data_IF_988203888382
#
_entry.id   IF_988203888382
#
_cell.length_a   1.000
_cell.length_b   1.000
_cell.length_c   1.000
_cell.angle_alpha   90.00
_cell.angle_beta   90.00
_cell.angle_gamma   90.00
#
_symmetry.space_group_name_H-M   'P 1'
#
loop_
_entity.id
_entity.type
_entity.pdbx_description
1 polymer ?
#
# COMPACT_ATOMS: atom_id res chain seq x y z
N UNK A 1 -7.26 31.16 32.81
CA UNK A 1 -8.00 30.79 32.25
C UNK A 1 -7.48 30.69 30.68
N UNK A 2 -7.52 29.52 30.36
CA UNK A 2 -7.05 29.04 28.84
C UNK A 2 -7.90 28.57 28.18
N UNK A 3 -8.51 28.79 27.30
CA UNK A 3 -9.65 28.07 25.96
C UNK A 3 -8.63 27.53 25.56
N UNK A 4 -9.02 26.21 25.59
CA UNK A 4 -8.46 25.33 24.31
C UNK A 4 -8.99 25.22 23.67
N UNK A 5 -9.33 26.05 22.08
CA UNK A 5 -10.32 25.73 21.24
C UNK A 5 -9.97 24.56 19.83
N UNK A 6 -10.42 23.46 20.21
CA UNK A 6 -10.43 22.62 19.45
C UNK A 6 -10.55 23.01 17.66
N UNK A 7 -9.77 22.86 17.00
CA UNK A 7 -9.77 23.13 15.68
C UNK A 7 -9.92 22.11 14.96
N UNK A 8 -11.68 21.44 15.22
CA UNK A 8 -12.35 20.95 13.48
C UNK A 8 -11.56 22.03 12.45
N UNK A 9 -10.62 21.51 11.78
CA UNK A 9 -10.53 22.40 10.18
C UNK A 9 -10.17 20.77 9.51
N UNK A 10 -11.18 21.04 8.48
CA UNK A 10 -11.47 20.15 7.07
C UNK A 10 -10.44 20.30 6.36
N UNK A 11 -10.14 19.43 5.69
CA UNK A 11 -8.86 19.07 4.91
C UNK A 11 -9.08 20.14 4.09
N UNK A 12 -8.31 21.24 4.07
CA UNK A 12 -7.69 22.74 2.71
C UNK A 12 -6.90 22.09 2.05
N UNK A 13 -6.94 21.29 1.04
CA UNK A 13 -5.96 20.99 -0.12
C UNK A 13 -5.56 22.32 -0.59
N UNK A 14 -4.52 22.90 -0.26
CA UNK A 14 -3.81 23.49 -1.47
C UNK A 14 -2.42 23.56 -1.33
N UNK A 15 -1.64 22.19 -2.28
CA UNK A 15 -0.63 22.87 -3.12
C UNK A 15 -0.77 21.65 -3.93
N UNK A 16 -1.23 21.62 -5.33
CA UNK A 16 -1.64 20.88 -6.37
C UNK A 16 -0.22 21.00 -6.85
N UNK A 17 1.01 19.99 -6.51
CA UNK A 17 1.55 20.07 -7.69
C UNK A 17 3.28 19.45 -6.85
N UNK A 18 3.15 19.70 -5.51
CA UNK A 18 4.17 19.53 -4.55
C UNK A 18 3.97 17.54 -3.52
N UNK A 19 4.76 16.73 -3.83
CA UNK A 19 5.16 15.79 -2.70
C UNK A 19 4.98 15.89 -1.06
N UNK A 20 4.20 15.55 -0.20
CA UNK A 20 4.27 15.77 1.12
C UNK A 20 4.08 14.38 1.73
N UNK A 21 4.37 14.78 3.11
CA UNK A 21 3.67 13.95 4.10
C UNK A 21 2.92 14.17 5.21
N UNK A 22 2.47 13.44 6.24
CA UNK A 22 2.15 14.41 7.42
C UNK A 22 2.43 12.41 8.57
N UNK A 23 2.50 12.98 9.39
CA UNK A 23 2.44 11.68 10.72
C UNK A 23 2.06 12.29 11.66
N UNK A 24 0.86 11.58 12.73
CA UNK A 24 0.49 11.80 14.02
C UNK A 24 0.17 10.63 14.87
N UNK A 25 0.17 10.67 16.04
CA UNK A 25 0.29 9.55 16.83
C UNK A 25 -1.59 9.08 17.32
N UNK A 26 -1.27 7.85 17.00
CA UNK A 26 -2.97 7.99 17.59
C UNK A 26 -3.19 7.40 18.94
N UNK A 27 -4.29 7.50 19.34
CA UNK A 27 -4.55 6.94 20.87
C UNK A 27 -4.05 5.29 20.39
N UNK A 28 -4.56 4.64 19.97
CA UNK A 28 -3.89 3.00 20.07
C UNK A 28 -2.57 2.98 20.24
N UNK A 29 -1.39 4.03 20.47
CA UNK A 29 0.49 4.08 20.00
C UNK A 29 0.58 3.94 19.02
N UNK A 30 0.01 3.82 17.76
CA UNK A 30 -0.05 3.60 16.54
C UNK A 30 0.39 5.17 15.76
N UNK A 31 0.28 4.96 14.34
CA UNK A 31 0.45 6.09 14.09
C UNK A 31 -0.06 6.48 12.54
N UNK A 32 -0.78 7.65 12.25
CA UNK A 32 -1.37 7.79 11.06
C UNK A 32 -0.25 8.63 10.32
N UNK A 33 0.01 8.34 9.04
CA UNK A 33 0.75 8.80 7.93
C UNK A 33 -0.47 9.15 6.97
N UNK A 34 0.06 10.70 6.33
CA UNK A 34 -0.57 10.56 5.14
C UNK A 34 0.61 10.92 4.23
N UNK A 35 0.37 10.37 2.97
CA UNK A 35 1.10 11.14 1.66
C UNK A 35 0.84 11.65 0.92
N UNK A 36 0.97 12.45 0.32
CA UNK A 36 0.36 13.11 -0.87
C UNK A 36 1.55 13.61 -1.82
N UNK A 37 1.04 13.47 -3.03
CA UNK A 37 2.24 13.78 -4.60
C UNK A 37 2.11 12.70 -5.32
N UNK A 38 2.76 13.06 -6.41
CA UNK A 38 3.35 12.55 -7.59
C UNK A 38 4.39 11.48 -7.30
N UNK A 39 4.04 10.07 -7.55
CA UNK A 39 4.94 9.02 -7.53
C UNK A 39 4.90 7.95 -8.57
N UNK A 40 6.18 7.60 -8.56
CA UNK A 40 6.12 6.29 -10.01
C UNK A 40 5.29 5.34 -9.17
N UNK A 41 4.92 4.05 -10.21
CA UNK A 41 4.02 3.22 -9.84
C UNK A 41 3.88 2.35 -8.69
N UNK A 42 5.05 2.08 -8.49
CA UNK A 42 5.72 1.07 -7.74
C UNK A 42 6.17 1.87 -6.38
N UNK A 43 5.62 3.07 -6.13
CA UNK A 43 6.17 3.91 -4.77
C UNK A 43 5.52 2.88 -3.29
N UNK A 44 4.85 2.76 -3.19
CA UNK A 44 3.83 1.65 -2.35
C UNK A 44 4.57 0.40 -1.76
N UNK A 45 5.35 0.06 -2.88
CA UNK A 45 5.69 -1.23 -2.56
C UNK A 45 7.30 -0.77 -2.45
N UNK A 46 7.91 0.03 -2.26
CA UNK A 46 9.18 0.84 -2.00
C UNK A 46 9.01 1.30 -0.76
N UNK A 47 8.09 2.12 -0.15
CA UNK A 47 7.90 2.72 1.04
C UNK A 47 7.16 1.58 1.74
N UNK A 48 6.72 0.38 1.53
CA UNK A 48 6.25 -0.44 2.36
C UNK A 48 7.49 -1.49 2.43
N UNK A 49 8.52 -1.76 1.73
CA UNK A 49 9.49 -2.85 1.72
C UNK A 49 10.60 -1.70 2.75
N UNK A 50 10.55 -0.61 2.62
CA UNK A 50 11.03 0.50 3.27
C UNK A 50 10.87 0.25 4.89
N UNK A 51 9.60 0.53 5.22
CA UNK A 51 8.97 0.34 6.43
C UNK A 51 9.21 -0.58 7.16
N UNK A 52 9.30 -1.52 6.53
CA UNK A 52 9.24 -3.07 7.01
C UNK A 52 10.58 -3.60 7.32
N UNK A 53 12.07 -3.06 6.38
CA UNK A 53 13.22 -2.42 7.14
C UNK A 53 13.61 -2.08 8.12
N UNK A 54 12.63 -0.85 8.78
CA UNK A 54 12.62 -0.22 9.86
C UNK A 54 12.00 -0.49 10.95
N UNK A 55 10.89 -1.87 10.88
CA UNK A 55 10.48 -2.76 11.81
C UNK A 55 8.74 -2.53 11.90
N UNK A 56 8.50 -1.21 10.67
CA UNK A 56 6.80 -0.90 10.63
C UNK A 56 6.35 -1.66 9.85
N UNK A 57 5.16 -2.02 9.91
CA UNK A 57 4.16 -2.33 9.13
C UNK A 57 2.59 -1.32 9.08
N UNK A 58 2.00 -1.67 7.50
CA UNK A 58 1.06 -0.81 7.20
C UNK A 58 -0.21 -1.82 7.80
N UNK A 59 -0.69 -1.22 9.00
CA UNK A 59 -1.83 -2.23 9.28
C UNK A 59 -3.21 -2.19 8.69
N UNK A 60 -3.73 -0.48 8.51
CA UNK A 60 -4.72 -0.24 7.65
C UNK A 60 -4.76 1.22 7.24
N UNK A 61 -5.56 1.64 5.97
CA UNK A 61 -5.62 2.85 5.25
C UNK A 61 -6.15 2.42 3.75
N UNK A 62 -6.18 3.60 3.08
CA UNK A 62 -6.67 3.90 1.85
C UNK A 62 -5.14 4.44 1.08
N UNK A 63 -4.77 4.12 -0.35
CA UNK A 63 -4.55 5.06 -1.74
C UNK A 63 -5.03 5.26 -2.57
N UNK A 64 -5.31 6.07 -2.80
CA UNK A 64 -6.04 6.34 -4.52
C UNK A 64 -5.34 7.04 -5.19
N UNK A 65 -5.02 7.10 -6.59
CA UNK A 65 -4.54 8.09 -7.63
C UNK A 65 -5.77 8.30 -8.37
N UNK A 66 -5.54 9.70 -8.40
CA UNK A 66 -6.42 10.74 -9.37
C UNK A 66 -5.60 11.64 -10.47
N UNK A 67 -5.76 10.75 -11.86
CA UNK A 67 -5.11 11.01 -12.71
C UNK A 67 -3.27 10.50 -12.59
N UNK A 68 -2.52 11.60 -11.93
CA UNK A 68 -1.23 11.34 -11.75
C UNK A 68 -0.36 11.91 -9.99
N UNK A 69 -1.47 11.99 -9.32
CA UNK A 69 -1.35 12.30 -7.91
C UNK A 69 -1.86 11.53 -7.37
N UNK A 70 -1.33 10.95 -5.90
CA UNK A 70 -1.71 10.16 -5.23
C UNK A 70 -2.21 10.85 -3.74
N UNK A 71 -3.39 10.37 -3.12
CA UNK A 71 -3.70 10.97 -1.81
C UNK A 71 -3.49 9.54 -1.04
N UNK A 72 -3.09 9.22 0.18
CA UNK A 72 -3.30 8.11 1.09
C UNK A 72 -3.41 8.56 2.32
N UNK A 73 -3.77 7.78 3.52
CA UNK A 73 -4.00 7.26 4.73
C UNK A 73 -3.65 6.20 5.36
N UNK A 74 -2.36 5.95 5.92
CA UNK A 74 -2.33 5.02 6.55
C UNK A 74 -2.53 5.00 8.38
N UNK A 75 -2.46 3.94 8.66
CA UNK A 75 -2.47 3.31 9.98
C UNK A 75 -0.83 2.78 9.94
N UNK A 76 0.13 3.06 10.75
CA UNK A 76 1.28 2.29 10.50
C UNK A 76 1.50 1.99 12.20
N UNK A 77 2.06 0.56 12.37
CA UNK A 77 2.23 0.21 13.67
C UNK A 77 3.52 -0.53 13.76
N UNK A 78 4.33 -0.02 14.89
CA UNK A 78 5.82 0.06 14.87
C UNK A 78 6.11 -1.51 15.93
N UNK A 79 6.53 -2.49 15.85
CA UNK A 79 7.65 -3.21 17.00
C UNK A 79 8.17 -2.64 17.89
N UNK A 80 8.56 -3.48 19.01
CA UNK A 80 9.21 -2.53 20.07
C UNK A 80 10.86 -2.76 19.40
N UNK A 81 11.50 -2.87 18.14
CA UNK A 81 12.34 -2.85 17.96
C UNK A 81 12.64 -1.81 16.84
N UNK A 82 11.92 -1.39 17.02
CA UNK A 82 11.55 -0.34 15.21
C UNK A 82 12.25 0.76 15.56
N UNK A 83 12.39 1.66 14.32
CA UNK A 83 12.89 3.15 14.49
C UNK A 83 11.64 3.54 14.41
N UNK A 84 11.98 4.57 15.76
CA UNK A 84 10.80 6.18 15.49
C UNK A 84 10.37 6.48 14.80
N UNK A 85 9.02 6.32 14.09
CA UNK A 85 8.27 6.58 12.69
C UNK A 85 8.70 8.30 12.23
N UNK A 86 8.65 9.14 13.62
CA UNK A 86 8.75 10.57 13.04
C UNK A 86 10.14 10.85 12.91
N UNK A 87 11.30 9.98 12.73
CA UNK A 87 12.09 10.25 12.34
C UNK A 87 12.48 9.67 10.29
N UNK A 88 11.76 9.20 10.45
CA UNK A 88 11.95 8.78 9.16
C UNK A 88 11.74 9.51 7.98
N UNK A 89 11.97 9.68 6.83
CA UNK A 89 11.97 10.08 5.47
C UNK A 89 11.29 9.36 4.75
N UNK A 90 9.66 9.97 5.10
CA UNK A 90 8.71 8.50 4.26
C UNK A 90 8.41 8.40 2.73
N UNK A 91 9.22 10.18 2.21
CA UNK A 91 9.04 9.97 0.77
C UNK A 91 10.66 9.63 -0.10
N UNK A 92 11.51 9.72 0.76
CA UNK A 92 12.98 9.01 0.45
C UNK A 92 12.37 7.50 0.39
N UNK A 93 12.25 6.96 1.63
CA UNK A 93 11.51 5.74 1.38
C UNK A 93 10.89 5.25 0.16
N UNK A 94 9.75 5.85 -0.52
CA UNK A 94 8.75 5.94 -1.48
C UNK A 94 9.96 5.88 -3.17
N UNK A 95 11.13 6.81 -2.58
CA UNK A 95 11.74 6.40 -3.80
C UNK A 95 13.11 5.42 -4.22
N UNK A 96 13.38 4.92 -2.95
CA UNK A 96 14.13 3.50 -2.87
C UNK A 96 13.73 2.99 -4.17
N UNK A 97 14.84 2.48 -4.45
CA UNK A 97 14.85 1.14 -5.45
C UNK A 97 14.37 -0.34 -4.68
N UNK A 98 13.78 -0.66 -4.90
CA UNK A 98 13.55 -2.05 -4.21
C UNK A 98 14.90 -3.26 -4.64
N UNK A 99 15.62 -3.21 -3.76
CA UNK A 99 16.81 -4.11 -4.16
C UNK A 99 16.35 -5.65 -3.17
N UNK A 100 15.49 -5.95 -2.62
CA UNK A 100 15.35 -6.68 -1.98
C UNK A 100 14.86 -8.20 -3.12
N UNK A 101 16.04 -9.00 -3.61
CA UNK A 101 15.24 -10.11 -3.99
C UNK A 101 15.19 -10.77 -3.06
N UNK A 102 14.69 -10.78 -1.86
CA UNK A 102 13.94 -11.67 -0.75
C UNK A 102 12.85 -12.46 -1.58
N UNK A 103 12.97 -13.42 -2.15
CA UNK A 103 12.10 -14.64 -2.33
C UNK A 103 11.59 -15.53 -1.17
N UNK A 104 11.14 -14.42 -0.02
CA UNK A 104 9.87 -14.84 1.07
C UNK A 104 8.77 -15.50 0.11
N UNK A 105 8.74 -16.63 0.29
CA UNK A 105 7.47 -17.34 -0.67
C UNK A 105 6.22 -16.49 0.41
N UNK A 106 5.57 -15.81 -0.70
CA UNK A 106 4.08 -15.47 -0.15
C UNK A 106 3.11 -16.45 0.11
N UNK A 107 2.64 -16.11 0.79
CA UNK A 107 1.39 -17.69 1.65
C UNK A 107 0.36 -16.82 1.96
N UNK A 108 -0.76 -17.34 0.67
CA UNK A 108 -2.51 -16.47 0.96
C UNK A 108 -3.13 -17.29 1.53
N UNK A 109 -4.15 -17.26 2.17
CA UNK A 109 -5.06 -18.50 2.74
C UNK A 109 -6.40 -18.25 1.46
N UNK A 110 -6.37 -17.31 1.02
CA UNK A 110 -7.56 -17.32 -0.41
C UNK A 110 -7.09 -15.78 -0.92
N UNK A 111 -8.05 -15.92 -2.08
CA UNK A 111 -8.02 -14.24 -3.28
C UNK A 111 -9.59 -14.90 -3.86
N UNK A 112 -10.01 -13.12 -4.59
CA UNK A 112 -10.96 -13.21 -4.92
C UNK A 112 -10.66 -12.41 -6.42
N UNK A 113 -10.61 -12.99 -7.51
CA UNK A 113 -9.83 -11.90 -8.77
C UNK A 113 -11.21 -11.63 -9.77
N UNK A 114 -11.28 -10.33 -9.79
CA UNK A 114 -12.32 -10.59 -11.00
C UNK A 114 -11.64 -9.48 -11.91
N UNK A 115 -12.57 -9.28 -13.25
CA UNK A 115 -12.11 -9.24 -14.38
C UNK A 115 -12.27 -7.38 -14.41
N UNK A 116 -11.61 -7.13 -15.18
CA UNK A 116 -11.40 -5.52 -15.59
C UNK A 116 -12.88 -4.94 -15.91
N UNK A 117 -13.96 -5.57 -16.38
CA UNK A 117 -14.99 -5.24 -17.27
C UNK A 117 -16.13 -5.09 -15.76
N UNK A 118 -15.94 -5.00 -14.92
CA UNK A 118 -16.60 -5.83 -13.79
C UNK A 118 -16.05 -3.95 -12.82
N UNK A 119 -15.22 -3.43 -13.41
CA UNK A 119 -14.29 -1.98 -12.79
C UNK A 119 -13.89 -1.05 -13.35
N UNK A 120 -14.33 -0.90 -14.47
CA UNK A 120 -14.23 0.31 -15.01
C UNK A 120 -12.79 0.59 -16.08
N UNK A 121 -12.26 -0.99 -16.17
CA UNK A 121 -11.10 -1.46 -16.90
C UNK A 121 -9.88 -1.71 -15.76
N UNK A 122 -9.91 -1.68 -14.53
CA UNK A 122 -9.03 -2.29 -13.04
C UNK A 122 -9.61 -3.38 -13.31
N UNK A 123 -8.37 -4.40 -13.27
CA UNK A 123 -8.54 -5.92 -12.75
C UNK A 123 -8.70 -5.74 -11.24
N UNK A 124 -9.64 -6.01 -10.56
CA UNK A 124 -9.86 -6.26 -8.75
C UNK A 124 -9.19 -7.69 -8.34
N UNK A 125 -8.19 -7.28 -6.92
CA UNK A 125 -7.98 -8.34 -6.51
C UNK A 125 -8.26 -8.46 -4.96
N UNK A 126 -8.28 -9.32 -4.51
CA UNK A 126 -8.79 -9.14 -2.91
C UNK A 126 -7.69 -10.49 -2.52
N UNK A 127 -7.22 -10.14 -1.32
CA UNK A 127 -6.55 -11.07 -0.88
C UNK A 127 -6.56 -11.27 0.59
N UNK A 128 -6.74 -12.65 1.28
CA UNK A 128 -6.63 -12.64 2.41
C UNK A 128 -5.56 -13.52 3.23
N UNK A 129 -4.74 -13.53 3.84
CA UNK A 129 -3.91 -14.31 4.40
C UNK A 129 -3.67 -13.61 6.02
N UNK A 130 -2.82 -14.51 6.43
CA UNK A 130 -2.37 -14.20 8.03
C UNK A 130 -1.22 -13.22 7.99
N UNK A 131 -1.38 -12.29 8.70
CA UNK A 131 -0.42 -10.80 9.00
C UNK A 131 1.29 -11.35 8.96
N UNK A 132 1.79 -10.41 8.15
CA UNK A 132 3.23 -10.91 8.23
C UNK A 132 4.21 -9.57 7.48
N UNK A 133 4.96 -9.68 8.60
CA UNK A 133 5.80 -7.89 8.28
C UNK A 133 6.57 -8.06 6.81
N UNK A 134 6.01 -6.85 6.23
CA UNK A 134 6.68 -7.05 4.51
C UNK A 134 5.77 -7.57 3.62
N UNK A 135 4.37 -8.22 3.97
CA UNK A 135 3.26 -8.97 3.28
C UNK A 135 2.99 -7.99 2.18
N UNK A 136 2.81 -6.62 2.25
CA UNK A 136 2.10 -5.48 1.00
C UNK A 136 3.46 -5.49 0.38
N UNK A 137 4.45 -5.49 0.74
CA UNK A 137 5.85 -4.81 -0.20
C UNK A 137 5.90 -5.54 -1.04
N UNK A 138 5.95 -7.07 -0.58
CA UNK A 138 5.99 -8.05 -1.64
C UNK A 138 4.84 -8.41 -2.58
N UNK A 139 3.78 -8.41 -2.13
CA UNK A 139 2.91 -8.74 -3.17
C UNK A 139 2.54 -7.39 -4.03
N UNK A 140 2.97 -6.07 -3.97
CA UNK A 140 3.07 -5.10 -4.76
C UNK A 140 4.13 -5.27 -5.22
N UNK A 141 5.57 -5.58 -5.12
CA UNK A 141 6.80 -5.89 -5.71
C UNK A 141 6.70 -7.03 -7.40
N UNK A 142 5.43 -7.79 -6.69
CA UNK A 142 5.30 -9.04 -7.24
C UNK A 142 4.23 -8.85 -8.79
N UNK A 143 2.89 -7.85 -8.35
CA UNK A 143 2.37 -7.32 -9.29
C UNK A 143 3.43 -5.88 -10.28
N UNK A 144 4.44 -5.49 -9.73
CA UNK A 144 5.00 -5.13 -10.67
C UNK A 144 5.82 -5.16 -11.57
N UNK A 145 6.30 -6.64 -11.54
CA UNK A 145 7.36 -7.50 -11.83
C UNK A 145 6.31 -7.81 -13.20
N UNK A 146 5.03 -8.43 -12.90
CA UNK A 146 4.06 -8.77 -14.00
C UNK A 146 4.07 -7.52 -15.00
N UNK A 147 4.16 -6.19 -14.67
CA UNK A 147 3.72 -4.86 -14.89
C UNK A 147 2.30 -4.79 -14.71
N UNK A 148 2.15 -5.07 -13.63
CA UNK A 148 0.43 -4.64 -12.60
C UNK A 148 0.76 -3.45 -12.18
N UNK A 149 -0.18 -2.22 -11.87
CA UNK A 149 -0.02 -1.38 -11.03
C UNK A 149 -1.33 -1.14 -10.23
N UNK A 150 -1.64 -1.19 -9.06
CA UNK A 150 -2.73 -0.78 -8.50
C UNK A 150 -3.08 1.42 -8.80
N UNK A 151 -3.89 1.63 -8.82
CA UNK A 151 -4.10 2.60 -8.67
C UNK A 151 -5.24 3.24 -7.84
N UNK A 152 -5.87 2.25 -7.12
CA UNK A 152 -6.34 2.26 -5.76
C UNK A 152 -6.09 0.91 -5.03
N UNK A 153 -6.04 1.18 -3.36
CA UNK A 153 -5.57 0.40 -2.37
C UNK A 153 -6.02 0.50 -1.10
N UNK A 154 -6.97 -0.65 -0.70
CA UNK A 154 -7.97 -1.34 0.52
C UNK A 154 -6.74 -1.77 1.41
N UNK A 155 -6.41 -1.34 2.60
CA UNK A 155 -5.47 -2.24 3.71
C UNK A 155 -6.00 -2.08 4.75
N UNK A 156 -6.91 -3.49 5.28
CA UNK A 156 -7.03 -3.57 6.73
C UNK A 156 -6.73 -5.16 6.99
N UNK A 157 -5.72 -4.83 8.71
CA UNK A 157 -5.59 -6.28 9.47
C UNK A 157 -6.46 -6.13 10.54
N UNK A 158 -7.15 -6.92 10.69
CA UNK A 158 -8.21 -7.69 11.74
C UNK A 158 -7.75 -8.84 12.54
N UNK A 159 -7.32 -8.60 13.28
CA UNK A 159 -6.74 -10.10 14.70
C UNK A 159 -5.83 -10.44 13.99
N UNK A 160 -4.76 -10.15 13.28
CA UNK A 160 -3.93 -10.62 12.78
C UNK A 160 -3.94 -11.22 11.71
N UNK A 161 -4.99 -11.38 10.88
CA UNK A 161 -5.36 -11.72 9.30
C UNK A 161 -5.18 -10.11 7.98
N UNK A 162 -4.64 -10.53 7.26
CA UNK A 162 -4.92 -9.51 6.25
C UNK A 162 -6.14 -9.35 4.97
N UNK A 163 -6.27 -7.96 4.89
CA UNK A 163 -7.51 -7.95 3.96
C UNK A 163 -7.29 -7.09 2.75
N UNK A 164 -6.68 -7.52 2.07
CA UNK A 164 -6.04 -6.00 1.08
C UNK A 164 -6.85 -6.27 -0.16
N UNK A 165 -7.00 -5.09 -0.70
CA UNK A 165 -8.16 -4.91 -1.64
C UNK A 165 -7.30 -4.09 -2.76
N UNK A 166 -6.84 -4.48 -3.82
CA UNK A 166 -6.35 -3.59 -4.87
C UNK A 166 -7.32 -3.32 -6.35
N UNK A 167 -7.06 -2.26 -6.50
CA UNK A 167 -7.93 -2.23 -8.12
C UNK A 167 -6.71 -1.46 -8.70
N UNK A 168 -6.41 -2.62 -9.95
CA UNK A 168 -4.77 -2.81 -10.91
C UNK A 168 -5.13 -2.65 -11.96
N UNK A 169 -4.15 -1.85 -12.94
CA UNK A 169 -3.84 -1.30 -13.81
C UNK A 169 -2.96 -1.89 -14.49
N UNK A 170 -2.63 -1.94 -16.12
CA UNK A 170 -2.02 -2.43 -16.35
C UNK A 170 -0.52 -1.13 -17.00
N UNK A 171 0.29 -1.18 -17.75
CA UNK A 171 1.07 -0.58 -18.69
C UNK A 171 0.40 1.11 -18.99
N UNK A 172 0.89 2.49 -18.35
CA UNK A 172 0.23 3.32 -19.03
C UNK A 172 -1.02 3.45 -18.41
N UNK A 173 -1.47 2.92 -17.53
CA UNK A 173 -2.89 3.13 -16.96
C UNK A 173 -4.31 2.26 -17.71
N UNK A 174 -3.60 1.69 -18.66
CA UNK A 174 -4.86 0.28 -19.67
C UNK A 174 -5.42 -0.68 -18.67
N UNK A 175 -6.31 -1.44 -18.79
CA UNK A 175 -6.66 -2.45 -18.31
C UNK A 175 -5.52 -3.61 -18.66
N UNK A 176 -5.34 -4.40 -17.72
CA UNK A 176 -4.40 -5.26 -17.98
C UNK A 176 -4.62 -6.70 -18.64
N UNK A 177 -3.48 -6.99 -19.60
CA UNK A 177 -3.83 -7.63 -20.82
C UNK A 177 -4.20 -9.21 -20.30
N UNK A 178 -4.72 -9.92 -21.40
CA UNK A 178 -4.86 -11.01 -20.94
C UNK A 178 -3.91 -12.00 -20.47
N UNK A 179 -2.91 -11.80 -20.99
CA UNK A 179 -1.53 -12.25 -20.40
C UNK A 179 -0.96 -11.69 -19.03
N UNK A 180 -1.01 -11.19 -18.50
CA UNK A 180 -0.99 -10.12 -17.13
C UNK A 180 -1.82 -10.88 -16.06
N UNK A 181 -3.29 -10.55 -16.50
CA UNK A 181 -4.36 -11.37 -15.97
C UNK A 181 -4.31 -12.67 -15.74
N UNK A 182 -3.79 -13.85 -16.87
CA UNK A 182 -3.25 -15.21 -16.44
C UNK A 182 -2.11 -15.48 -15.48
N UNK A 183 -1.46 -14.50 -16.12
CA UNK A 183 0.09 -14.76 -15.23
C UNK A 183 -0.34 -14.25 -13.60
N UNK A 184 -0.82 -13.36 -13.22
CA UNK A 184 -0.61 -12.89 -11.89
C UNK A 184 -1.79 -13.77 -11.68
N UNK A 185 -2.73 -14.83 -11.92
CA UNK A 185 -4.05 -15.59 -11.61
C UNK A 185 -2.73 -17.41 -11.04
N UNK A 186 -2.02 -17.43 -12.10
CA UNK A 186 -1.00 -18.72 -11.88
C UNK A 186 -0.18 -18.19 -10.74
N UNK A 187 0.77 -16.93 -10.18
CA UNK A 187 1.64 -16.55 -9.29
C UNK A 187 0.47 -16.79 -7.68
N UNK A 188 -1.19 -16.09 -7.86
CA UNK A 188 -1.62 -16.30 -6.67
C UNK A 188 -1.96 -17.85 -6.67
N UNK A 189 -1.89 -18.82 -7.40
CA UNK A 189 -2.48 -20.07 -6.87
C UNK A 189 -1.00 -20.97 -6.22
N UNK A 190 0.40 -20.32 -6.81
CA UNK A 190 1.48 -20.85 -6.46
C UNK A 190 1.55 -20.20 -4.73
N UNK A 191 0.40 -19.48 -4.49
CA UNK A 191 0.46 -18.69 -3.01
C UNK A 191 -0.32 -18.97 -2.09
N UNK A 192 -1.05 -19.82 -2.29
CA UNK A 192 -1.95 -20.98 -1.48
C UNK A 192 -1.51 -22.26 -1.23
N UNK A 193 -2.00 -22.46 -0.07
CA UNK A 193 -1.62 -23.55 0.57
C UNK A 193 -1.83 -25.15 0.06
N UNK A 194 -0.25 -25.69 -0.27
CA UNK A 194 -0.99 -26.90 -1.30
C UNK A 194 -1.49 -28.34 -0.03
#
# INVERSE_FOLDING_TARGET
MIKSEASTDGFRGNSKGKSGFEIFPTTSGNFTLKIWGRFPPEWIGCLSSGLSRHKISIVKGKAKKSLAYWETEFEIEKTSLATDPRKLDFLALAKEENSSTQENSLSISRYTLEPPEKHGGALYLEVKAADQLGFLGQILNSLAFLTLFPEEISIDTIQGNIFDKFWIRGLGGNPPSAAAQAALKRKLEEWLPK
#
